data_IF_522027967219
#
_entry.id   IF_522027967219
#
_cell.length_a   1.000
_cell.length_b   1.000
_cell.length_c   1.000
_cell.angle_alpha   90.00
_cell.angle_beta   90.00
_cell.angle_gamma   90.00
#
_symmetry.space_group_name_H-M   'P 1'
#
loop_
_entity.id
_entity.type
_entity.pdbx_description
1 polymer ?
#
# COMPACT_ATOMS: atom_id res chain seq x y z
N UNK A 1 -20.37 -9.69 19.05
CA UNK A 1 -21.59 -10.47 19.52
C UNK A 1 -20.95 -11.98 18.98
N UNK A 2 -20.95 -12.81 20.37
CA UNK A 2 -20.65 -14.19 20.80
C UNK A 2 -21.57 -15.32 19.53
N UNK A 3 -21.61 -15.68 18.92
CA UNK A 3 -21.86 -17.05 17.94
C UNK A 3 -21.53 -18.08 17.97
N UNK A 4 -22.08 -19.37 18.24
CA UNK A 4 -20.97 -20.77 18.32
C UNK A 4 -19.46 -20.83 18.57
N UNK A 5 -19.00 -20.20 19.47
CA UNK A 5 -17.71 -20.22 20.07
C UNK A 5 -16.95 -19.40 19.40
N UNK A 6 -17.61 -18.58 18.20
CA UNK A 6 -16.65 -17.45 17.28
C UNK A 6 -17.44 -15.72 17.68
N UNK A 7 -16.30 -15.52 17.91
CA UNK A 7 -16.30 -13.61 18.23
C UNK A 7 -16.60 -13.03 16.91
N UNK A 8 -17.94 -12.26 16.84
CA UNK A 8 -17.99 -11.85 15.82
C UNK A 8 -18.21 -10.52 15.90
N UNK A 9 -17.49 -9.30 15.13
CA UNK A 9 -17.62 -7.85 15.16
C UNK A 9 -16.70 -7.08 14.83
N UNK A 10 -16.64 -5.64 14.40
CA UNK A 10 -15.92 -4.89 13.37
C UNK A 10 -14.25 -5.20 14.65
N UNK A 11 -13.35 -5.45 13.83
CA UNK A 11 -11.87 -5.11 14.93
C UNK A 11 -11.52 -6.76 15.23
N UNK A 12 -12.52 -7.59 15.39
CA UNK A 12 -12.60 -8.95 16.01
C UNK A 12 -11.69 -9.81 15.77
N UNK A 13 -11.35 -9.58 14.26
CA UNK A 13 -10.10 -10.23 13.83
C UNK A 13 -8.80 -9.30 13.51
N UNK A 14 -9.41 -8.22 12.99
CA UNK A 14 -8.13 -6.97 12.31
C UNK A 14 -9.05 -6.29 13.43
N UNK A 15 -7.48 -5.12 14.56
CA UNK A 15 -6.66 -6.79 14.85
C UNK A 15 -7.13 -6.43 16.42
N UNK A 16 -8.33 -6.34 17.00
CA UNK A 16 -8.18 -6.11 18.30
C UNK A 16 -8.15 -7.17 19.31
N UNK A 17 -8.27 -7.94 18.83
CA UNK A 17 -8.01 -9.43 19.63
C UNK A 17 -6.66 -9.83 19.86
N UNK A 18 -5.67 -9.40 18.64
CA UNK A 18 -4.16 -9.18 19.11
C UNK A 18 -3.80 -8.04 20.27
N UNK A 19 -4.57 -7.01 19.86
CA UNK A 19 -4.32 -6.03 21.09
C UNK A 19 -4.65 -6.52 22.67
N UNK A 20 -5.69 -7.05 22.71
CA UNK A 20 -6.19 -8.07 23.40
C UNK A 20 -5.14 -8.96 24.10
N UNK A 21 -4.49 -9.28 23.43
CA UNK A 21 -3.80 -10.79 23.67
C UNK A 21 -2.39 -10.22 24.00
N UNK A 22 -1.72 -9.19 22.95
CA UNK A 22 -0.50 -8.60 23.76
C UNK A 22 -0.80 -7.90 24.91
N UNK A 23 -1.76 -7.51 25.35
CA UNK A 23 -2.41 -6.64 26.74
C UNK A 23 -1.67 -8.04 28.17
N UNK A 24 -2.55 -9.00 27.34
CA UNK A 24 -2.64 -10.24 28.44
C UNK A 24 -1.17 -11.10 29.10
N UNK A 25 -0.79 -11.21 27.34
CA UNK A 25 0.63 -11.70 27.39
C UNK A 25 1.61 -10.65 28.13
N UNK A 26 1.59 -9.27 28.12
CA UNK A 26 2.77 -8.69 28.96
C UNK A 26 2.12 -8.47 30.38
N UNK A 27 1.13 -8.40 30.94
CA UNK A 27 0.69 -8.52 32.28
C UNK A 27 0.44 -9.54 32.46
N UNK A 28 0.53 -10.78 32.57
CA UNK A 28 0.98 -11.97 33.28
C UNK A 28 2.34 -12.10 33.20
N UNK A 29 3.59 -11.61 31.80
CA UNK A 29 4.70 -11.70 31.95
C UNK A 29 5.36 -10.68 33.29
N UNK A 30 4.49 -9.67 33.45
CA UNK A 30 5.25 -8.67 34.46
C UNK A 30 4.92 -9.18 35.74
N UNK A 31 3.63 -9.23 36.03
CA UNK A 31 3.23 -9.94 37.00
C UNK A 31 4.11 -11.28 37.90
N UNK A 32 4.86 -11.73 37.03
CA UNK A 32 5.67 -13.34 37.27
C UNK A 32 7.31 -12.81 37.15
N UNK A 33 7.39 -11.56 36.51
CA UNK A 33 8.25 -11.20 36.35
C UNK A 33 9.26 -9.81 37.16
N UNK A 34 9.06 -9.51 38.33
CA UNK A 34 9.09 -8.02 38.95
C UNK A 34 10.60 -7.49 38.65
N UNK A 35 11.64 -8.02 38.22
CA UNK A 35 12.62 -7.41 37.69
C UNK A 35 13.15 -7.71 36.56
N UNK A 36 12.46 -7.88 34.91
CA UNK A 36 13.03 -7.93 34.27
C UNK A 36 13.78 -6.76 33.74
N UNK A 37 15.33 -7.21 32.57
CA UNK A 37 15.66 -6.13 31.85
C UNK A 37 15.18 -5.89 30.66
N UNK A 38 14.91 -4.62 30.69
CA UNK A 38 14.47 -3.57 29.37
C UNK A 38 13.19 -3.59 29.27
N UNK A 39 12.58 -2.67 28.51
CA UNK A 39 11.17 -2.11 28.10
C UNK A 39 10.30 -2.79 27.03
N UNK A 40 9.01 -2.84 27.85
CA UNK A 40 8.01 -3.47 26.68
C UNK A 40 6.98 -2.41 26.39
N UNK A 41 6.91 -1.50 25.20
CA UNK A 41 5.76 -0.87 25.11
C UNK A 41 4.92 -1.26 23.73
N UNK A 42 3.54 -0.93 24.31
CA UNK A 42 2.64 -1.23 23.34
C UNK A 42 2.15 0.13 22.78
N UNK A 43 2.54 0.09 21.11
CA UNK A 43 1.72 1.35 20.14
C UNK A 43 0.27 0.96 19.54
N UNK A 44 -1.07 1.69 20.10
CA UNK A 44 -2.07 1.31 19.64
C UNK A 44 -2.47 2.61 19.13
N UNK A 45 -2.95 2.88 17.75
CA UNK A 45 -3.21 3.67 16.84
C UNK A 45 -4.75 3.34 16.12
N UNK A 46 -5.23 4.73 16.23
CA UNK A 46 -6.61 4.18 15.65
C UNK A 46 -7.25 4.71 14.25
N UNK A 47 -6.10 5.36 13.43
CA UNK A 47 -6.15 5.82 12.18
C UNK A 47 -5.57 4.87 11.08
N UNK A 48 -5.05 3.71 11.44
CA UNK A 48 -4.29 3.02 10.93
C UNK A 48 -4.47 1.90 8.99
N UNK A 49 -6.23 2.21 9.22
CA UNK A 49 -7.15 1.95 8.37
C UNK A 49 -7.67 2.93 7.28
N UNK A 50 -6.98 4.12 7.76
CA UNK A 50 -7.62 5.95 7.36
C UNK A 50 -6.65 6.45 6.90
N UNK A 51 -6.75 7.52 6.79
CA UNK A 51 -5.08 8.43 6.12
C UNK A 51 -3.73 8.13 6.72
N UNK A 52 -4.17 7.69 8.26
CA UNK A 52 -2.62 7.17 8.68
C UNK A 52 -1.59 8.42 8.99
N UNK A 53 -2.26 9.59 8.79
CA UNK A 53 -1.46 10.79 9.50
C UNK A 53 -1.28 10.74 10.57
N UNK A 54 -2.07 10.37 12.18
CA UNK A 54 -1.86 11.02 12.72
C UNK A 54 -1.74 9.81 13.38
N UNK A 55 -0.94 8.26 13.08
CA UNK A 55 -0.54 7.00 13.82
C UNK A 55 0.45 6.83 13.82
N UNK A 56 1.67 5.83 13.74
CA UNK A 56 2.43 5.26 13.89
C UNK A 56 3.42 6.06 13.50
N UNK A 57 3.38 6.74 12.18
CA UNK A 57 4.45 7.48 11.73
C UNK A 57 4.70 8.48 12.93
N UNK A 58 3.73 9.49 13.16
CA UNK A 58 4.44 10.40 14.15
C UNK A 58 4.37 10.12 15.46
N UNK A 59 4.50 8.50 15.85
CA UNK A 59 4.83 7.97 17.06
C UNK A 59 6.46 7.93 16.80
N UNK A 60 6.50 7.12 15.83
CA UNK A 60 7.99 6.88 15.30
C UNK A 60 8.98 7.80 15.36
N UNK A 61 8.41 9.33 14.80
CA UNK A 61 9.39 10.54 14.60
C UNK A 61 9.34 10.86 16.03
N UNK A 62 8.54 11.29 16.96
CA UNK A 62 8.45 11.28 18.45
C UNK A 62 9.75 10.50 19.13
N UNK A 63 9.11 9.40 19.09
CA UNK A 63 10.61 8.14 19.58
C UNK A 63 12.13 8.82 19.09
N UNK A 64 12.30 9.23 17.52
CA UNK A 64 13.35 9.38 17.12
C UNK A 64 13.91 10.74 18.07
N UNK A 65 13.11 11.79 17.92
CA UNK A 65 13.30 12.87 18.95
C UNK A 65 13.94 12.67 20.20
N UNK A 66 13.16 11.93 20.44
CA UNK A 66 13.58 11.33 21.93
C UNK A 66 14.79 10.75 21.93
N UNK A 67 15.24 10.38 20.98
CA UNK A 67 16.78 9.02 21.02
C UNK A 67 16.04 7.69 21.64
N UNK A 68 15.42 7.56 21.47
CA UNK A 68 14.71 6.30 22.03
C UNK A 68 14.93 5.40 21.05
N UNK A 69 15.91 4.29 21.25
CA UNK A 69 15.92 2.82 20.72
C UNK A 69 15.19 2.09 21.12
N UNK A 70 14.36 1.43 19.69
CA UNK A 70 13.62 0.01 19.64
C UNK A 70 14.28 -0.95 19.35
N UNK A 71 14.55 -1.34 20.01
CA UNK A 71 15.80 -2.78 19.48
C UNK A 71 14.53 -3.72 18.78
N UNK A 72 13.45 -3.85 18.96
CA UNK A 72 12.49 -5.09 18.38
C UNK A 72 11.03 -4.49 18.14
N UNK A 73 10.75 -4.60 17.34
CA UNK A 73 8.59 -4.41 16.92
C UNK A 73 7.88 -6.18 16.08
N UNK A 74 6.88 -6.35 17.23
CA UNK A 74 6.52 -7.14 16.62
C UNK A 74 4.74 -6.54 16.80
N UNK A 75 4.32 -6.84 15.50
CA UNK A 75 3.03 -6.38 14.66
C UNK A 75 2.15 -7.64 14.91
N UNK A 76 0.91 -7.42 15.88
CA UNK A 76 -0.20 -8.45 15.50
C UNK A 76 -1.31 -8.50 14.36
N UNK A 77 -0.94 -8.15 13.22
CA UNK A 77 -1.91 -8.23 12.10
C UNK A 77 -2.12 -9.80 11.54
N UNK A 78 -3.53 -10.00 11.22
CA UNK A 78 -3.46 -11.00 10.74
C UNK A 78 -3.16 -11.14 9.57
N UNK A 79 -2.11 -12.36 9.59
CA UNK A 79 -1.18 -12.54 8.47
C UNK A 79 -1.60 -14.07 8.02
N UNK A 80 -1.50 -14.79 8.67
CA UNK A 80 -1.92 -16.18 8.29
C UNK A 80 -3.07 -16.51 6.97
N UNK A 81 -2.85 -17.24 6.38
CA UNK A 81 -3.93 -17.58 5.35
C UNK A 81 -5.11 -18.51 6.08
N UNK A 82 -4.39 -20.11 6.34
CA UNK A 82 -5.70 -20.44 6.89
C UNK A 82 -5.69 -21.09 8.23
N UNK A 83 -4.10 -21.06 8.86
CA UNK A 83 -3.86 -21.58 10.14
C UNK A 83 -2.81 -20.47 11.25
N UNK A 84 -3.41 -20.31 12.07
CA UNK A 84 -2.57 -19.73 12.87
C UNK A 84 -1.42 -20.09 12.95
N UNK A 85 -0.33 -19.57 13.54
CA UNK A 85 1.24 -19.66 13.05
C UNK A 85 1.99 -20.46 12.14
N UNK A 86 1.25 -20.65 10.93
CA UNK A 86 1.75 -21.02 9.67
C UNK A 86 2.60 -20.04 8.90
N UNK A 87 2.97 -19.07 9.43
CA UNK A 87 3.13 -17.71 8.30
C UNK A 87 3.75 -16.36 9.81
N UNK A 88 4.74 -15.79 9.32
CA UNK A 88 5.28 -15.02 10.07
C UNK A 88 6.00 -13.71 8.76
N UNK A 89 5.25 -12.31 8.52
CA UNK A 89 5.80 -11.55 7.92
C UNK A 89 6.80 -11.28 8.19
N UNK A 90 7.75 -11.22 7.45
CA UNK A 90 9.28 -10.35 8.06
C UNK A 90 9.42 -8.96 6.53
N UNK A 91 8.77 -8.52 6.33
CA UNK A 91 8.72 -7.75 5.03
C UNK A 91 7.47 -7.36 4.25
N UNK A 92 7.67 -6.21 3.36
CA UNK A 92 6.33 -6.05 2.72
C UNK A 92 6.49 -5.44 1.05
N UNK A 93 6.39 -5.51 -0.17
CA UNK A 93 5.89 -5.08 -0.90
C UNK A 93 5.40 -3.73 -0.48
N UNK A 94 6.59 -2.12 -1.29
CA UNK A 94 6.11 -1.21 -1.43
C UNK A 94 4.37 -0.68 -1.85
N UNK A 95 3.66 0.54 -1.69
CA UNK A 95 2.74 0.96 -2.24
C UNK A 95 2.91 1.94 -3.00
N UNK A 96 2.35 2.71 -4.17
CA UNK A 96 2.06 3.29 -5.14
C UNK A 96 1.14 3.72 -5.40
N UNK A 97 0.14 4.62 -5.53
CA UNK A 97 -1.05 5.18 -6.10
C UNK A 97 -0.92 6.79 -6.87
N UNK A 98 -1.25 6.06 -8.42
CA UNK A 98 -0.96 7.27 -9.10
C UNK A 98 -2.34 7.49 -9.36
N UNK A 99 -3.06 9.07 -9.04
CA UNK A 99 -4.14 10.27 -9.62
C UNK A 99 -3.49 10.43 -10.82
N UNK A 100 -3.94 10.11 -12.11
CA UNK A 100 -3.97 10.85 -13.57
C UNK A 100 -4.89 11.45 -14.07
N UNK A 101 -4.39 12.46 -14.38
CA UNK A 101 -5.70 13.68 -14.80
C UNK A 101 -5.27 13.91 -16.56
N UNK A 102 -5.39 13.63 -17.69
CA UNK A 102 -5.10 14.40 -19.26
C UNK A 102 -6.13 14.78 -19.04
N UNK A 103 -5.70 16.04 -20.06
CA UNK A 103 -6.80 17.32 -20.81
C UNK A 103 -6.24 17.24 -22.42
N UNK A 104 -7.33 17.73 -22.77
CA UNK A 104 -7.59 17.83 -24.48
C UNK A 104 -8.14 19.14 -23.90
N UNK A 105 -8.86 19.49 -25.94
CA UNK A 105 -9.56 20.00 -26.06
C UNK A 105 -11.03 19.84 -26.59
N UNK A 106 -12.43 19.99 -25.91
CA UNK A 106 -13.56 19.90 -26.28
C UNK A 106 -13.91 20.41 -27.76
N UNK A 107 -14.62 19.23 -28.64
CA UNK A 107 -15.42 20.06 -29.63
C UNK A 107 -16.25 18.66 -29.93
N UNK A 108 -17.09 18.59 -31.43
CA UNK A 108 -18.08 18.36 -31.83
C UNK A 108 -17.55 17.01 -32.52
N UNK A 109 -18.06 15.57 -32.58
CA UNK A 109 -17.59 14.39 -33.11
C UNK A 109 -17.57 14.64 -34.31
N UNK A 110 -17.97 15.41 -35.01
CA UNK A 110 -18.24 15.86 -36.70
C UNK A 110 -17.33 16.33 -37.24
N UNK A 111 -16.40 17.07 -36.46
CA UNK A 111 -14.91 18.17 -36.64
C UNK A 111 -13.88 18.01 -35.56
N UNK A 112 -13.50 16.53 -35.31
CA UNK A 112 -12.57 15.93 -34.53
C UNK A 112 -11.31 16.45 -34.56
N UNK A 113 -10.84 16.38 -36.01
CA UNK A 113 -9.46 17.76 -36.49
C UNK A 113 -9.15 18.92 -35.72
N UNK A 114 -10.58 19.38 -35.13
CA UNK A 114 -10.52 20.85 -34.08
C UNK A 114 -10.44 20.50 -32.49
N UNK A 115 -10.56 19.37 -32.21
CA UNK A 115 -10.42 18.69 -30.89
C UNK A 115 -9.47 17.99 -30.77
N UNK A 116 -9.04 18.00 -29.19
CA UNK A 116 -8.16 16.89 -29.05
C UNK A 116 -8.75 15.99 -27.69
N UNK A 117 -8.86 14.64 -28.29
CA UNK A 117 -9.28 13.32 -27.92
C UNK A 117 -8.62 13.18 -26.02
N UNK A 118 -9.11 13.45 -24.80
CA UNK A 118 -8.23 12.69 -23.83
C UNK A 118 -8.79 11.18 -23.75
N UNK A 119 -10.00 10.87 -24.18
CA UNK A 119 -10.22 9.78 -23.77
C UNK A 119 -9.74 8.50 -24.83
N UNK A 120 -9.17 8.76 -26.01
CA UNK A 120 -8.65 8.13 -27.03
C UNK A 120 -6.87 7.74 -26.18
N UNK A 121 -6.06 8.98 -25.70
CA UNK A 121 -4.98 8.78 -24.99
C UNK A 121 -5.26 8.29 -23.74
N UNK A 122 -6.49 8.48 -22.67
CA UNK A 122 -5.77 7.70 -21.83
C UNK A 122 -6.34 6.20 -21.60
N UNK A 123 -7.31 5.38 -22.52
CA UNK A 123 -7.25 4.18 -23.46
C UNK A 123 -5.60 3.57 -23.36
N UNK A 124 -5.01 4.32 -24.23
CA UNK A 124 -3.49 3.83 -24.82
C UNK A 124 -2.81 3.89 -23.80
N UNK A 125 -2.49 5.14 -23.19
CA UNK A 125 -1.56 5.13 -21.56
C UNK A 125 -2.17 3.63 -20.91
N UNK A 126 -3.37 3.42 -20.78
CA UNK A 126 -3.86 2.39 -19.68
C UNK A 126 -3.13 1.13 -20.38
N UNK A 127 -3.69 0.68 -21.68
CA UNK A 127 -3.46 -0.36 -22.33
C UNK A 127 -2.07 -0.43 -22.27
N UNK A 128 -0.76 0.53 -22.39
CA UNK A 128 0.57 0.57 -22.23
C UNK A 128 1.19 0.05 -20.69
N UNK A 129 0.53 1.05 -20.09
CA UNK A 129 0.97 0.47 -18.50
C UNK A 129 0.03 -0.93 -17.70
N UNK A 130 -0.72 -1.23 -18.34
CA UNK A 130 -1.52 -2.86 -17.90
C UNK A 130 0.08 -3.92 -18.90
N UNK A 131 0.42 -3.45 -19.91
CA UNK A 131 1.59 -4.40 -20.86
C UNK A 131 2.97 -4.11 -19.58
N UNK A 132 3.16 -3.26 -19.00
CA UNK A 132 4.39 -2.93 -18.57
C UNK A 132 4.92 -3.95 -18.00
N UNK A 133 5.66 -4.77 -18.18
CA UNK A 133 6.49 -5.69 -17.12
C UNK A 133 7.42 -4.80 -16.61
N UNK A 134 7.07 -4.96 -15.11
CA UNK A 134 7.99 -3.88 -13.90
C UNK A 134 9.29 -4.95 -13.65
N UNK A 135 9.21 -6.34 -13.40
CA UNK A 135 10.13 -7.28 -13.23
C UNK A 135 9.51 -8.79 -13.40
N UNK A 136 10.49 -9.66 -12.84
CA UNK A 136 10.12 -11.32 -12.59
C UNK A 136 9.67 -11.51 -10.91
N UNK A 137 9.51 -10.59 -10.35
CA UNK A 137 10.07 -11.03 -8.85
C UNK A 137 11.26 -10.77 -8.39
N UNK A 138 11.51 -11.49 -7.09
CA UNK A 138 12.97 -11.33 -6.21
C UNK A 138 12.76 -12.49 -5.44
N UNK A 139 13.78 -13.04 -5.27
CA UNK A 139 14.03 -14.28 -3.76
C UNK A 139 12.96 -13.68 -2.82
N UNK A 140 12.40 -12.48 -2.51
CA UNK A 140 12.20 -12.38 -1.75
C UNK A 140 10.62 -12.16 -1.81
N UNK A 141 10.31 -11.68 -2.78
CA UNK A 141 8.85 -11.33 -2.98
C UNK A 141 8.24 -11.72 -4.50
N UNK A 142 6.85 -12.01 -4.92
CA UNK A 142 6.35 -11.89 -6.01
C UNK A 142 6.83 -10.82 -6.88
N UNK A 143 6.40 -10.69 -8.65
CA UNK A 143 6.38 -9.86 -9.62
C UNK A 143 5.78 -8.88 -8.61
N UNK A 144 6.39 -7.24 -9.02
CA UNK A 144 5.81 -6.10 -9.10
C UNK A 144 4.16 -6.21 -9.93
N UNK A 145 3.30 -5.97 -9.60
CA UNK A 145 2.25 -5.50 -10.66
C UNK A 145 1.51 -4.42 -10.24
N UNK A 146 0.94 -3.59 -11.90
CA UNK A 146 0.20 -2.58 -11.70
C UNK A 146 -1.52 -2.90 -12.42
N UNK A 147 -2.57 -2.08 -11.40
CA UNK A 147 -3.56 -2.70 -11.73
C UNK A 147 -4.39 -0.90 -11.55
N UNK A 148 -5.25 -0.86 -12.92
CA UNK A 148 -6.17 0.14 -12.76
C UNK A 148 -7.00 -0.10 -11.96
N UNK A 149 -7.90 1.04 -11.26
CA UNK A 149 -8.68 1.28 -10.16
C UNK A 149 -9.68 1.99 -10.17
N UNK A 150 -9.64 2.98 -11.40
CA UNK A 150 -10.58 3.80 -11.76
C UNK A 150 -10.50 4.53 -13.08
N UNK A 151 -11.32 4.47 -13.88
CA UNK A 151 -11.26 5.07 -15.32
C UNK A 151 -12.63 5.90 -14.65
N UNK A 152 -12.78 7.52 -15.37
CA UNK A 152 -13.94 8.50 -15.12
C UNK A 152 -13.55 9.12 -16.12
N UNK A 153 -14.13 9.50 -17.28
CA UNK A 153 -15.19 10.78 -18.18
C UNK A 153 -15.75 11.20 -17.91
N UNK A 154 -16.58 12.24 -17.54
CA UNK A 154 -17.47 12.96 -17.48
C UNK A 154 -18.14 13.65 -18.87
N UNK A 155 -19.05 13.41 -19.23
CA UNK A 155 -19.59 13.95 -20.45
C UNK A 155 -20.99 13.32 -20.77
N UNK A 156 -21.79 14.40 -21.11
CA UNK A 156 -23.28 14.05 -20.79
C UNK A 156 -23.76 14.19 -22.26
N UNK A 157 -23.11 14.23 -23.54
CA UNK A 157 -23.41 14.58 -24.85
C UNK A 157 -22.61 13.74 -25.32
N UNK A 158 -23.15 12.76 -26.07
CA UNK A 158 -22.85 11.72 -27.18
C UNK A 158 -22.10 12.16 -28.34
N UNK A 159 -22.49 13.65 -28.70
CA UNK A 159 -21.95 13.94 -30.38
C UNK A 159 -20.73 14.84 -29.75
N UNK A 160 -19.77 15.28 -28.44
CA UNK A 160 -18.82 15.99 -27.91
C UNK A 160 -17.64 15.40 -27.65
N UNK A 161 -16.56 15.44 -28.11
CA UNK A 161 -15.31 15.04 -27.53
C UNK A 161 -15.18 15.24 -26.09
N UNK A 162 -14.91 15.02 -24.93
CA UNK A 162 -14.76 15.53 -23.71
C UNK A 162 -13.55 16.42 -23.53
N UNK A 163 -13.18 17.33 -22.32
CA UNK A 163 -12.21 18.50 -22.09
C UNK A 163 -11.17 17.07 -21.12
N UNK A 164 -11.20 16.42 -20.80
CA UNK A 164 -10.45 16.27 -19.62
C UNK A 164 -10.80 14.38 -19.37
N UNK A 165 -9.99 13.31 -18.90
CA UNK A 165 -10.34 12.32 -18.77
C UNK A 165 -9.15 11.81 -17.45
N UNK A 166 -9.91 10.86 -16.83
CA UNK A 166 -9.19 10.81 -15.33
C UNK A 166 -9.03 9.12 -15.20
N UNK A 167 -7.72 8.65 -14.83
CA UNK A 167 -7.10 7.62 -14.20
C UNK A 167 -6.85 7.09 -12.65
N UNK A 168 -7.20 6.24 -12.22
CA UNK A 168 -6.43 5.80 -10.81
C UNK A 168 -6.05 4.24 -10.92
N UNK A 169 -4.63 4.22 -10.92
CA UNK A 169 -4.22 3.10 -10.45
C UNK A 169 -3.05 2.84 -9.38
N UNK A 170 -2.90 1.35 -8.85
CA UNK A 170 -2.00 1.32 -7.99
C UNK A 170 -0.68 -0.04 -7.80
N UNK A 171 0.35 0.32 -7.62
CA UNK A 171 1.26 -0.45 -7.78
C UNK A 171 1.96 -0.74 -6.79
N UNK A 172 1.80 -2.64 -6.89
CA UNK A 172 2.22 -3.21 -5.90
C UNK A 172 4.05 -3.47 -5.71
N UNK A 173 5.05 -3.24 -5.62
CA UNK A 173 6.29 -3.17 -5.90
C UNK A 173 7.09 -4.09 -4.96
N UNK A 174 7.98 -5.18 -5.34
CA UNK A 174 9.13 -5.63 -4.34
C UNK A 174 10.53 -4.72 -4.19
N UNK A 175 11.36 -5.30 -3.92
CA UNK A 175 12.50 -4.88 -3.42
C UNK A 175 13.62 -4.61 -4.71
N UNK A 176 12.91 -4.75 -5.82
CA UNK A 176 14.45 -3.88 -6.82
C UNK A 176 13.75 -2.90 -7.35
N UNK A 177 12.45 -2.17 -7.05
CA UNK A 177 11.93 -0.70 -7.19
C UNK A 177 11.67 0.07 -6.31
N UNK A 178 12.21 1.32 -5.97
CA UNK A 178 11.88 2.25 -5.42
C UNK A 178 10.72 3.35 -6.15
N UNK A 179 9.89 3.89 -5.00
CA UNK A 179 8.79 4.88 -5.65
C UNK A 179 9.27 5.72 -6.44
N UNK A 180 10.34 6.64 -6.14
CA UNK A 180 11.01 7.32 -7.26
C UNK A 180 11.50 6.43 -8.96
N UNK A 181 11.86 5.45 -8.50
CA UNK A 181 12.11 4.83 -9.99
C UNK A 181 11.27 4.51 -10.71
N UNK A 182 10.09 3.93 -10.31
CA UNK A 182 8.32 3.94 -10.58
C UNK A 182 7.99 5.08 -11.13
N UNK A 183 8.30 6.56 -10.53
CA UNK A 183 7.40 7.84 -10.52
C UNK A 183 7.86 8.36 -12.04
N UNK A 184 9.20 7.91 -12.13
CA UNK A 184 10.30 8.17 -12.86
C UNK A 184 9.88 7.70 -14.68
N UNK A 185 9.45 6.19 -14.43
CA UNK A 185 9.54 4.91 -15.58
C UNK A 185 7.62 5.58 -15.95
N UNK A 186 7.05 5.62 -15.58
CA UNK A 186 6.05 6.11 -15.89
C UNK A 186 5.61 7.53 -15.96
N UNK A 187 6.29 8.66 -15.70
CA UNK A 187 6.32 9.80 -16.35
C UNK A 187 7.08 9.88 -17.93
N UNK A 188 7.71 9.31 -18.41
CA UNK A 188 8.45 8.98 -19.82
C UNK A 188 6.92 8.49 -20.25
N UNK A 189 6.91 7.46 -19.78
CA UNK A 189 5.73 6.64 -20.58
C UNK A 189 4.36 7.72 -21.44
N UNK A 190 3.94 8.41 -19.75
CA UNK A 190 2.91 9.24 -19.93
C UNK A 190 3.15 10.77 -21.14
N UNK A 191 4.41 11.32 -21.08
CA UNK A 191 5.29 12.03 -21.88
C UNK A 191 5.44 11.79 -23.39
N UNK A 192 5.62 10.23 -23.83
CA UNK A 192 5.37 10.00 -24.97
C UNK A 192 4.08 9.79 -25.57
N UNK A 193 3.24 9.46 -24.38
CA UNK A 193 1.68 9.15 -25.39
C UNK A 193 1.49 10.37 -25.73
N UNK A 194 1.13 10.97 -24.10
CA UNK A 194 0.49 12.54 -24.28
C UNK A 194 0.65 13.52 -25.42
N UNK A 195 2.16 13.12 -25.95
CA UNK A 195 2.67 14.13 -26.95
C UNK A 195 2.37 13.32 -28.51
N UNK A 196 2.04 12.27 -28.34
CA UNK A 196 1.59 11.73 -29.57
C UNK A 196 -0.21 12.23 -29.82
N UNK A 197 -0.82 12.28 -28.80
CA UNK A 197 -1.99 12.68 -29.00
C UNK A 197 -2.26 14.36 -28.65
N UNK A 198 -1.29 15.08 -28.70
CA UNK A 198 -1.63 16.80 -28.08
C UNK A 198 -2.08 16.85 -27.18
N UNK A 199 -1.98 15.93 -25.68
CA UNK A 199 -2.92 16.04 -24.92
C UNK A 199 -1.52 16.82 -23.95
N UNK A 200 -2.43 16.98 -22.96
CA UNK A 200 -1.34 17.59 -21.35
C UNK A 200 -1.80 16.84 -20.83
N UNK A 201 -1.20 16.36 -19.20
CA UNK A 201 -1.42 15.63 -18.01
C UNK A 201 -0.79 16.02 -16.76
N UNK A 202 -2.04 15.65 -15.98
CA UNK A 202 -0.90 15.62 -14.61
C UNK A 202 -1.17 14.42 -13.84
N UNK A 203 -0.03 14.48 -13.22
CA UNK A 203 0.17 13.02 -12.53
C UNK A 203 0.56 13.83 -10.68
N UNK A 204 -0.35 13.01 -9.56
CA UNK A 204 0.11 12.69 -8.26
C UNK A 204 0.16 11.73 -8.04
N UNK A 205 1.09 11.63 -6.91
CA UNK A 205 1.37 10.03 -6.58
C UNK A 205 1.02 10.19 -4.81
N UNK A 206 0.85 9.24 -4.77
CA UNK A 206 0.43 8.59 -2.73
C UNK A 206 0.96 7.71 -2.93
N UNK A 207 2.21 7.37 -1.67
CA UNK A 207 3.56 6.50 -1.67
C UNK A 207 2.46 5.99 0.10
N UNK A 208 2.36 5.05 -0.08
CA UNK A 208 1.93 4.27 1.11
C UNK A 208 3.34 3.66 2.24
N UNK A 209 4.31 3.10 1.30
CA UNK A 209 5.26 3.02 1.99
C UNK A 209 6.30 2.04 0.74
N UNK A 210 7.30 2.30 1.12
CA UNK A 210 8.78 1.82 0.27
C UNK A 210 8.32 0.17 0.64
N UNK A 211 9.12 -1.07 -0.51
CA UNK A 211 9.52 -2.29 -0.06
C UNK A 211 10.56 -2.76 1.08
N UNK A 212 10.42 -3.32 1.91
CA UNK A 212 11.49 -3.56 3.34
C UNK A 212 11.09 -5.14 3.37
N UNK A 213 12.66 -5.67 3.58
CA UNK A 213 12.59 -6.69 4.34
C UNK A 213 13.45 -7.01 5.78
N UNK A 214 13.42 -7.25 6.44
CA UNK A 214 14.34 -7.71 7.69
C UNK A 214 15.00 -8.65 7.08
N UNK A 215 16.03 -8.74 7.64
CA UNK A 215 17.02 -10.07 7.32
C UNK A 215 16.50 -11.11 8.66
N UNK A 216 16.47 -12.12 8.58
CA UNK A 216 16.36 -13.67 9.68
C UNK A 216 16.77 -13.39 10.38
N UNK A 217 17.35 -13.52 11.74
CA UNK A 217 17.80 -13.36 12.69
C UNK A 217 17.16 -13.90 13.61
N UNK A 218 18.44 -14.23 14.94
CA UNK A 218 18.06 -14.96 16.22
C UNK A 218 16.77 -14.61 16.68
N UNK A 219 16.24 -13.44 16.84
CA UNK A 219 14.87 -12.92 16.97
C UNK A 219 13.77 -13.45 16.06
N UNK A 220 13.75 -13.57 14.96
CA UNK A 220 12.83 -13.88 14.25
C UNK A 220 12.70 -15.91 14.30
N UNK A 221 14.03 -16.07 14.19
CA UNK A 221 13.38 -17.79 14.42
C UNK A 221 13.64 -18.27 15.64
N UNK A 222 13.66 -17.97 16.60
CA UNK A 222 12.98 -17.79 18.01
C UNK A 222 11.50 -17.39 18.00
N UNK A 223 10.83 -16.16 17.74
CA UNK A 223 9.24 -16.21 17.50
C UNK A 223 8.90 -17.55 16.21
N UNK A 224 9.76 -17.98 15.39
CA UNK A 224 8.45 -18.98 14.52
C UNK A 224 8.55 -19.94 15.49
N UNK A 225 9.95 -20.47 16.23
CA UNK A 225 9.96 -21.69 16.63
C UNK A 225 8.68 -21.78 18.20
N UNK A 226 8.49 -20.47 18.91
CA UNK A 226 8.17 -20.17 19.85
C UNK A 226 6.18 -20.54 19.34
N UNK A 227 6.26 -19.84 17.72
CA UNK A 227 4.58 -19.95 17.40
C UNK A 227 4.75 -21.33 17.14
N UNK A 228 5.55 -22.34 15.92
CA UNK A 228 5.20 -23.76 15.77
C UNK A 228 5.08 -24.71 16.90
N UNK A 229 5.48 -24.13 18.52
CA UNK A 229 4.82 -24.89 19.07
C UNK A 229 3.71 -25.07 20.13
N UNK A 230 3.30 -23.97 19.59
CA UNK A 230 1.92 -23.59 20.03
C UNK A 230 0.49 -23.99 18.95
#
# INVERSE_FOLDING_TARGET
>A
TIKNGKLIGRGASDMKSSVASFIAAVSDFVSKNKKFRGSISLLITGDEEGIAINGTKKVVEYLKRKKEKINFCLVGEPTNPSRMGEMIKIGRRGSITGYLSIFGKMGHVAYSHKAVNPSSCIVDILKNLKQLKLDNGSKNFQPSNLEVTKISIDNSADNVIPGDAYATFNIRFNDRHSSNKLKKKINVYLRKICKKYKCKFKIEYMISGESFITKPNKTTYMIRDIIKKN
#
